data_IF_606261963344
#
_entry.id   IF_606261963344
#
_cell.length_a   1.000
_cell.length_b   1.000
_cell.length_c   1.000
_cell.angle_alpha   90.00
_cell.angle_beta   90.00
_cell.angle_gamma   90.00
#
_symmetry.space_group_name_H-M   'P 1'
#
loop_
_entity.id
_entity.type
_entity.pdbx_description
1 polymer ?
#
# COMPACT_ATOMS: atom_id res chain seq x y z
N UNK A 1 -13.66 -76.85 -3.32
CA UNK A 1 -13.75 -75.34 -3.15
C UNK A 1 -13.07 -74.69 -2.20
N UNK A 2 -11.74 -74.49 -2.65
CA UNK A 2 -10.61 -73.51 -2.34
C UNK A 2 -10.95 -72.10 -3.04
N UNK A 3 -11.09 -71.02 -2.69
CA UNK A 3 -11.10 -69.41 -2.89
C UNK A 3 -10.47 -68.44 -2.34
N UNK A 4 -10.37 -68.70 -0.88
CA UNK A 4 -10.37 -67.86 -0.14
C UNK A 4 -8.67 -67.69 0.72
N UNK A 5 -7.59 -67.93 0.18
CA UNK A 5 -6.18 -68.05 1.04
C UNK A 5 -5.25 -67.84 0.07
N UNK A 6 -5.72 -66.72 -0.74
CA UNK A 6 -4.59 -66.52 -1.40
C UNK A 6 -4.13 -64.63 -2.08
N UNK A 7 -5.01 -64.31 -1.14
CA UNK A 7 -5.00 -62.39 -0.64
C UNK A 7 -4.49 -62.16 0.07
N UNK A 8 -4.39 -63.00 1.11
CA UNK A 8 -3.57 -62.40 2.50
C UNK A 8 -2.12 -61.78 2.42
N UNK A 9 -1.33 -62.45 1.65
CA UNK A 9 0.20 -62.32 1.28
C UNK A 9 0.58 -61.38 0.52
N UNK A 10 0.03 -60.85 -0.21
CA UNK A 10 0.27 -59.13 -1.07
C UNK A 10 -0.04 -58.18 -0.31
N UNK A 11 -0.63 -57.82 0.50
CA UNK A 11 -1.11 -56.81 1.46
C UNK A 11 0.06 -56.40 2.56
N UNK A 12 1.08 -57.44 2.95
CA UNK A 12 1.64 -57.41 4.11
C UNK A 12 3.09 -56.70 3.50
N UNK A 13 3.73 -56.77 2.27
CA UNK A 13 5.21 -55.88 1.49
C UNK A 13 4.20 -55.01 1.20
N UNK A 14 2.96 -54.21 0.66
CA UNK A 14 2.88 -52.77 0.50
C UNK A 14 2.83 -51.64 1.65
N UNK A 15 2.45 -51.87 2.50
CA UNK A 15 2.24 -50.93 4.04
C UNK A 15 4.07 -50.15 4.15
N UNK A 16 4.77 -51.17 3.55
CA UNK A 16 6.50 -50.30 4.57
C UNK A 16 6.66 -49.12 3.23
N UNK A 17 5.97 -49.47 1.71
CA UNK A 17 6.16 -48.46 0.66
C UNK A 17 5.35 -46.90 1.05
N UNK A 18 4.23 -47.01 1.42
CA UNK A 18 3.44 -45.85 1.27
C UNK A 18 3.77 -44.99 2.43
N UNK A 19 4.45 -46.10 3.82
CA UNK A 19 4.64 -44.90 4.97
C UNK A 19 6.26 -43.89 4.60
N UNK A 20 6.96 -44.43 3.66
CA UNK A 20 8.36 -44.00 3.41
C UNK A 20 7.92 -43.16 2.52
N UNK A 21 6.83 -43.08 1.68
CA UNK A 21 6.99 -42.03 0.59
C UNK A 21 5.92 -40.93 1.40
N UNK A 22 5.11 -40.81 2.63
CA UNK A 22 4.43 -39.97 3.48
C UNK A 22 5.60 -39.27 4.51
N UNK A 23 6.48 -40.24 4.80
CA UNK A 23 7.75 -39.57 5.30
C UNK A 23 8.16 -38.25 4.55
N UNK A 24 8.66 -38.57 3.42
CA UNK A 24 9.42 -38.06 2.53
C UNK A 24 8.89 -36.68 1.71
N UNK A 25 7.37 -36.89 2.03
CA UNK A 25 6.83 -35.48 1.55
C UNK A 25 6.44 -34.81 2.26
N UNK A 26 6.49 -34.93 4.24
CA UNK A 26 6.56 -34.44 5.05
C UNK A 26 7.71 -33.74 5.41
N UNK A 27 8.99 -34.50 4.65
CA UNK A 27 10.17 -33.80 5.31
C UNK A 27 10.48 -32.56 4.11
N UNK A 28 9.65 -32.88 2.90
CA UNK A 28 9.91 -31.78 1.75
C UNK A 28 9.04 -30.57 2.42
N UNK A 29 7.47 -30.99 2.74
CA UNK A 29 7.19 -29.88 3.47
C UNK A 29 7.04 -29.17 4.61
N UNK A 30 8.60 -29.76 5.22
CA UNK A 30 8.72 -29.32 6.56
C UNK A 30 9.64 -28.29 6.02
N UNK A 31 10.85 -28.75 5.19
CA UNK A 31 11.76 -28.54 4.56
C UNK A 31 11.54 -26.76 3.61
N UNK A 32 10.28 -26.73 3.15
CA UNK A 32 9.79 -25.84 2.31
C UNK A 32 9.58 -24.68 2.97
N UNK A 33 8.84 -25.06 4.50
CA UNK A 33 8.36 -24.00 5.77
C UNK A 33 9.85 -23.39 5.69
N UNK A 34 10.86 -24.26 6.48
CA UNK A 34 11.90 -23.83 6.88
C UNK A 34 12.71 -23.04 6.26
N UNK A 35 12.54 -23.31 4.74
CA UNK A 35 13.29 -22.37 3.77
C UNK A 35 12.58 -21.09 3.42
N UNK A 36 11.24 -21.05 3.87
CA UNK A 36 10.34 -19.50 3.88
C UNK A 36 10.46 -19.03 5.17
N UNK A 37 10.41 -19.57 6.65
CA UNK A 37 11.05 -19.14 7.46
C UNK A 37 12.23 -18.26 7.39
N UNK A 38 13.72 -19.33 6.92
CA UNK A 38 14.71 -18.62 6.87
C UNK A 38 14.82 -17.70 5.85
N UNK A 39 13.86 -17.42 4.61
CA UNK A 39 13.87 -16.68 4.04
C UNK A 39 13.03 -15.15 3.96
N UNK A 40 12.26 -15.50 5.16
CA UNK A 40 11.66 -14.07 5.93
C UNK A 40 12.47 -13.81 6.96
N UNK A 41 13.52 -14.31 7.82
CA UNK A 41 14.05 -13.99 8.74
C UNK A 41 15.25 -13.10 7.92
N UNK A 42 16.16 -13.77 6.62
CA UNK A 42 16.49 -12.68 5.69
C UNK A 42 16.51 -11.90 5.50
N UNK A 43 14.90 -11.60 4.62
CA UNK A 43 14.15 -10.32 4.08
C UNK A 43 13.86 -9.35 5.32
N UNK A 44 13.52 -9.56 6.63
CA UNK A 44 13.66 -9.03 7.68
C UNK A 44 15.20 -8.42 8.25
N UNK A 45 16.19 -9.07 8.16
CA UNK A 45 17.42 -8.68 8.68
C UNK A 45 18.20 -7.84 7.80
N UNK A 46 17.89 -7.90 6.15
CA UNK A 46 18.25 -7.09 4.96
C UNK A 46 17.23 -5.53 5.65
N UNK A 47 16.11 -5.58 5.77
CA UNK A 47 15.33 -4.41 6.30
C UNK A 47 16.15 -3.63 7.51
N UNK A 48 16.65 -4.57 8.13
CA UNK A 48 17.20 -3.86 9.54
C UNK A 48 18.17 -3.56 8.97
N UNK A 49 19.56 -4.07 8.24
CA UNK A 49 20.33 -3.43 7.48
C UNK A 49 20.15 -2.10 6.72
N UNK A 50 19.50 -1.86 5.76
CA UNK A 50 18.88 -0.96 5.59
C UNK A 50 18.81 0.04 6.50
N UNK A 51 18.13 -0.06 7.25
CA UNK A 51 17.49 0.99 8.12
C UNK A 51 18.98 1.40 9.62
N UNK A 52 19.88 0.38 9.56
CA UNK A 52 21.14 1.16 10.16
C UNK A 52 21.82 1.59 9.39
N UNK A 53 22.23 1.69 7.61
CA UNK A 53 22.70 2.41 6.74
C UNK A 53 22.10 4.39 7.00
N UNK A 54 20.74 4.05 7.22
CA UNK A 54 19.73 5.37 7.08
C UNK A 54 20.35 6.18 8.70
N UNK A 55 20.77 5.42 9.81
CA UNK A 55 21.06 5.92 10.73
C UNK A 55 22.54 6.36 10.57
N UNK A 56 23.39 5.29 10.15
CA UNK A 56 24.80 6.00 9.80
C UNK A 56 24.46 7.32 8.62
N UNK A 57 23.57 7.16 7.99
CA UNK A 57 24.07 8.83 7.31
C UNK A 57 23.92 9.98 7.72
N UNK A 58 22.99 9.81 8.90
CA UNK A 58 22.48 11.29 9.70
C UNK A 58 23.79 11.28 10.76
N UNK A 59 24.65 10.29 10.61
CA UNK A 59 25.96 10.85 11.89
C UNK A 59 27.31 11.39 11.44
N UNK A 60 27.06 11.53 10.40
CA UNK A 60 27.93 12.82 9.48
C UNK A 60 29.93 12.14 9.57
N UNK A 61 29.71 11.21 9.31
CA UNK A 61 31.48 10.80 9.19
C UNK A 61 31.42 10.10 7.86
N UNK A 62 32.38 10.69 6.71
CA UNK A 62 31.92 10.66 5.36
C UNK A 62 33.67 9.83 5.50
N UNK A 63 33.77 8.71 4.18
CA UNK A 63 34.26 8.60 3.43
C UNK A 63 34.12 6.77 2.93
N UNK A 64 33.79 6.75 1.55
CA UNK A 64 34.29 6.00 0.39
C UNK A 64 33.24 4.77 0.63
N UNK A 65 32.67 4.21 -0.08
CA UNK A 65 32.16 2.77 -0.98
C UNK A 65 31.35 3.11 -2.22
N UNK A 66 31.51 2.82 -3.62
CA UNK A 66 30.61 3.25 -4.36
C UNK A 66 29.68 2.13 -4.26
N UNK A 67 28.51 2.22 -5.40
CA UNK A 67 27.57 1.07 -5.48
C UNK A 67 28.02 0.08 -6.54
N UNK A 68 28.19 -0.94 -6.18
CA UNK A 68 27.89 -2.01 -6.82
C UNK A 68 26.67 -2.92 -6.75
N UNK A 69 25.30 -2.34 -7.12
CA UNK A 69 24.09 -3.22 -7.29
C UNK A 69 24.00 -3.46 -8.71
N UNK A 70 25.04 -4.38 -9.48
CA UNK A 70 24.68 -5.45 -10.65
C UNK A 70 24.21 -6.84 -10.20
N UNK A 71 23.02 -6.86 -9.84
CA UNK A 71 22.23 -8.63 -10.10
C UNK A 71 21.29 -8.14 -8.57
N UNK A 72 20.35 -8.33 -9.10
CA UNK A 72 19.21 -9.35 -9.01
C UNK A 72 17.84 -8.94 -10.55
N UNK A 73 17.35 -9.42 -11.33
CA UNK A 73 16.42 -9.42 -11.95
C UNK A 73 16.50 -10.75 -13.21
N UNK A 74 16.72 -11.85 -12.68
CA UNK A 74 16.78 -13.07 -13.72
C UNK A 74 15.75 -14.19 -12.77
N UNK A 75 14.39 -13.77 -13.01
CA UNK A 75 13.29 -15.10 -12.43
C UNK A 75 12.10 -14.81 -14.11
N UNK A 76 12.39 -15.95 -15.02
CA UNK A 76 11.38 -16.13 -15.87
C UNK A 76 10.41 -15.56 -16.09
N UNK A 77 9.82 -14.73 -16.61
CA UNK A 77 8.31 -14.74 -17.38
C UNK A 77 8.25 -15.29 -18.39
N UNK A 78 7.76 -16.57 -18.75
CA UNK A 78 7.97 -17.45 -19.14
C UNK A 78 6.70 -17.35 -20.59
N UNK A 79 6.33 -15.80 -20.05
CA UNK A 79 4.83 -15.49 -21.31
C UNK A 79 5.79 -14.44 -21.87
N UNK A 80 5.95 -14.54 -24.01
CA UNK A 80 6.84 -14.17 -25.13
C UNK A 80 6.31 -12.79 -25.36
N UNK A 81 4.65 -12.34 -24.79
CA UNK A 81 3.90 -11.25 -24.91
C UNK A 81 4.35 -10.01 -24.94
N UNK A 82 5.63 -9.98 -23.65
CA UNK A 82 5.94 -8.19 -23.46
C UNK A 82 7.72 -8.38 -24.39
N UNK A 83 7.67 -7.25 -24.56
CA UNK A 83 8.64 -6.78 -25.41
C UNK A 83 9.89 -6.48 -24.06
N UNK A 84 10.50 -7.24 -23.97
CA UNK A 84 11.89 -7.26 -23.39
C UNK A 84 13.22 -6.71 -24.16
N UNK A 85 13.26 -5.35 -23.78
CA UNK A 85 14.03 -4.97 -23.99
C UNK A 85 15.70 -5.39 -23.72
N UNK A 86 16.13 -5.88 -24.86
CA UNK A 86 17.79 -6.60 -24.26
C UNK A 86 18.95 -5.14 -24.47
N UNK A 87 19.69 -5.55 -23.71
CA UNK A 87 20.48 -4.58 -23.69
C UNK A 87 21.33 -4.56 -25.35
N UNK A 88 21.38 -5.53 -26.19
CA UNK A 88 21.86 -5.16 -27.74
C UNK A 88 20.81 -4.55 -28.34
N UNK A 89 19.49 -4.77 -27.99
CA UNK A 89 18.57 -3.63 -28.90
C UNK A 89 18.60 -2.13 -28.52
N UNK A 90 18.90 -1.84 -27.26
CA UNK A 90 19.38 -0.44 -26.84
C UNK A 90 20.11 0.45 -28.21
N UNK A 91 20.01 0.74 -29.14
CA UNK A 91 20.36 1.54 -29.98
C UNK A 91 21.16 2.43 -29.36
N UNK A 92 22.25 3.10 -29.62
CA UNK A 92 22.68 4.24 -28.87
C UNK A 92 22.35 5.76 -29.67
N UNK A 93 21.44 6.21 -29.20
CA UNK A 93 20.90 8.06 -29.88
C UNK A 93 21.95 8.61 -30.14
N UNK A 94 22.02 9.59 -31.78
CA UNK A 94 23.12 10.24 -32.22
C UNK A 94 22.94 11.23 -31.36
N UNK A 95 24.79 12.00 -31.47
CA UNK A 95 24.99 13.02 -30.89
C UNK A 95 23.95 14.39 -31.42
N UNK A 96 23.48 14.31 -32.21
CA UNK A 96 22.07 14.88 -33.12
C UNK A 96 20.89 14.78 -32.31
N UNK A 97 20.04 13.35 -32.34
CA UNK A 97 19.14 13.25 -31.31
C UNK A 97 19.23 13.79 -29.48
N UNK A 98 20.17 13.96 -29.27
CA UNK A 98 20.59 14.37 -27.80
C UNK A 98 20.41 15.60 -27.66
N UNK A 99 20.89 16.55 -28.46
CA UNK A 99 21.12 18.02 -28.69
C UNK A 99 19.65 18.74 -28.88
N UNK A 100 18.81 17.86 -30.06
CA UNK A 100 17.86 18.29 -30.14
C UNK A 100 16.88 18.73 -29.16
N UNK A 101 16.24 19.98 -28.79
CA UNK A 101 15.31 20.11 -27.54
C UNK A 101 14.39 19.06 -27.19
N UNK A 102 13.83 17.93 -25.72
CA UNK A 102 13.19 17.59 -25.99
C UNK A 102 11.64 17.67 -26.29
N UNK A 103 11.33 16.71 -27.49
CA UNK A 103 9.87 17.11 -27.80
C UNK A 103 8.92 16.98 -26.68
N UNK A 104 7.99 17.80 -26.48
CA UNK A 104 6.77 17.83 -25.94
C UNK A 104 5.99 16.44 -25.53
N UNK A 105 6.10 15.44 -24.61
CA UNK A 105 5.46 14.31 -24.46
C UNK A 105 4.00 14.13 -25.03
N UNK A 106 3.76 14.10 -26.18
CA UNK A 106 2.48 13.79 -26.43
C UNK A 106 1.50 13.29 -25.60
N UNK A 107 0.43 14.07 -24.97
CA UNK A 107 -0.18 13.74 -24.61
C UNK A 107 -1.17 12.57 -25.38
N UNK A 108 -1.48 11.91 -25.43
CA UNK A 108 -2.04 10.82 -25.59
C UNK A 108 -3.38 10.93 -25.26
N UNK A 109 -4.43 11.52 -25.56
CA UNK A 109 -5.56 11.49 -25.40
C UNK A 109 -6.42 10.38 -25.51
N UNK A 110 -6.63 9.55 -24.59
CA UNK A 110 -7.59 8.22 -24.33
C UNK A 110 -9.02 8.67 -24.32
N UNK A 111 -9.10 8.54 -26.12
CA UNK A 111 -11.13 8.77 -26.94
C UNK A 111 -11.62 7.69 -26.06
N UNK A 112 -12.28 7.89 -24.32
CA UNK A 112 -12.65 6.96 -24.11
C UNK A 112 -13.99 8.20 -22.98
N UNK A 113 -15.08 8.12 -23.48
CA UNK A 113 -16.17 8.78 -23.59
C UNK A 113 -16.81 8.65 -21.93
N UNK A 114 -16.43 7.14 -21.62
CA UNK A 114 -17.13 6.60 -20.63
C UNK A 114 -15.46 5.96 -20.21
N UNK A 115 -14.95 6.22 -18.47
CA UNK A 115 -14.30 5.53 -18.10
C UNK A 115 -14.71 4.24 -17.53
N UNK A 116 -14.34 3.43 -18.28
CA UNK A 116 -15.10 1.76 -18.32
C UNK A 116 -13.99 1.22 -16.99
N UNK A 117 -13.31 2.06 -15.92
CA UNK A 117 -12.53 1.57 -14.71
C UNK A 117 -13.37 0.83 -13.81
N UNK A 118 -14.55 0.95 -13.56
CA UNK A 118 -15.63 0.38 -12.95
C UNK A 118 -15.88 -1.16 -13.08
N UNK A 119 -15.84 -1.12 -14.30
CA UNK A 119 -16.15 -2.52 -15.08
C UNK A 119 -15.05 -3.50 -15.47
N UNK A 120 -13.58 -2.95 -14.85
CA UNK A 120 -12.60 -3.93 -15.18
C UNK A 120 -12.08 -4.10 -13.51
N UNK A 121 -12.46 -3.28 -12.48
CA UNK A 121 -12.08 -3.46 -11.32
C UNK A 121 -12.96 -4.71 -10.53
N UNK A 122 -13.64 -5.10 -10.72
CA UNK A 122 -14.30 -6.47 -10.27
C UNK A 122 -15.03 -6.35 -9.28
N UNK A 123 -15.23 -4.77 -8.76
CA UNK A 123 -16.47 -4.56 -7.52
C UNK A 123 -17.38 -4.72 -7.43
N UNK A 124 -18.10 -5.82 -6.69
CA UNK A 124 -19.40 -5.96 -6.99
C UNK A 124 -20.43 -4.38 -6.31
N UNK A 125 -21.59 -4.53 -7.45
CA UNK A 125 -22.69 -3.13 -7.48
C UNK A 125 -22.87 -3.00 -6.06
N UNK A 126 -23.32 -3.68 -5.42
CA UNK A 126 -23.82 -3.52 -4.00
C UNK A 126 -23.28 -2.61 -3.46
N UNK A 127 -21.75 -2.81 -3.51
CA UNK A 127 -20.96 -1.70 -2.28
C UNK A 127 -20.71 -0.33 -3.30
N UNK A 128 -21.34 -0.11 -4.49
CA UNK A 128 -21.22 1.01 -5.30
C UNK A 128 -22.23 1.90 -5.22
N UNK A 129 -23.29 1.57 -5.81
CA UNK A 129 -24.47 1.97 -5.46
C UNK A 129 -25.11 3.52 -4.04
N UNK A 130 -24.56 1.83 -3.15
CA UNK A 130 -25.64 2.12 -1.68
C UNK A 130 -24.70 3.23 -0.60
N UNK A 131 -23.55 3.55 -1.44
CA UNK A 131 -22.54 4.82 -0.52
C UNK A 131 -22.28 6.04 -0.96
N UNK A 132 -21.94 6.73 -0.11
CA UNK A 132 -21.77 8.44 -0.52
C UNK A 132 -20.32 8.29 -0.20
N UNK A 133 -19.58 8.90 -1.00
CA UNK A 133 -17.77 9.30 -0.24
C UNK A 133 -17.81 10.66 0.18
N UNK A 134 -17.32 10.79 1.13
CA UNK A 134 -17.18 12.36 1.70
C UNK A 134 -15.71 12.55 1.47
N UNK A 135 -15.77 13.99 0.53
CA UNK A 135 -14.19 14.51 0.54
C UNK A 135 -14.28 15.35 1.03
N UNK A 136 -12.69 15.50 2.28
CA UNK A 136 -12.62 16.46 3.08
C UNK A 136 -11.36 16.39 3.36
N UNK A 137 -10.90 17.65 3.78
CA UNK A 137 -9.28 17.77 4.46
C UNK A 137 -9.67 17.20 6.12
N UNK A 138 -8.77 16.61 6.79
CA UNK A 138 -9.07 16.10 7.90
C UNK A 138 -9.13 17.33 8.62
N UNK A 139 -9.67 17.19 9.97
CA UNK A 139 -9.34 18.39 10.89
C UNK A 139 -8.09 17.96 12.40
N UNK A 140 -7.35 18.99 12.41
CA UNK A 140 -6.20 18.95 13.50
C UNK A 140 -6.68 17.72 14.49
N UNK A 141 -6.12 17.25 15.19
CA UNK A 141 -6.69 16.83 16.36
C UNK A 141 -6.58 17.73 17.77
N UNK A 142 -7.51 18.21 18.32
CA UNK A 142 -7.54 18.74 19.17
C UNK A 142 -6.61 18.50 20.32
N UNK A 143 -6.09 17.72 20.88
CA UNK A 143 -5.20 17.42 21.65
C UNK A 143 -3.47 17.51 21.41
N UNK A 144 -3.07 17.41 20.21
CA UNK A 144 -2.26 18.02 19.33
C UNK A 144 -1.62 19.08 18.65
N UNK A 145 -0.90 20.28 18.70
CA UNK A 145 -0.68 21.27 18.07
C UNK A 145 -0.02 21.26 16.91
N UNK A 146 0.66 20.07 16.00
CA UNK A 146 1.06 19.30 14.82
C UNK A 146 -0.04 19.26 13.59
N UNK A 147 0.59 20.12 12.95
CA UNK A 147 -0.71 20.47 11.73
C UNK A 147 -0.02 19.10 10.09
N UNK A 148 0.70 18.51 10.26
CA UNK A 148 1.17 17.89 9.26
C UNK A 148 -0.19 17.27 8.75
N UNK A 149 -1.01 16.25 9.22
CA UNK A 149 -2.13 15.54 9.07
C UNK A 149 -2.90 16.39 8.20
N UNK A 150 -3.41 17.46 8.24
CA UNK A 150 -4.47 18.50 7.62
C UNK A 150 -4.06 19.29 6.20
N UNK A 151 -2.74 18.43 5.61
CA UNK A 151 -2.55 18.76 4.40
C UNK A 151 -2.96 18.29 3.29
N UNK A 152 -3.27 17.30 3.50
CA UNK A 152 -3.81 15.98 2.38
C UNK A 152 -5.32 16.23 2.46
N UNK A 153 -5.74 15.71 1.20
CA UNK A 153 -7.22 15.69 0.95
C UNK A 153 -7.61 14.16 1.09
N UNK A 154 -8.89 13.88 1.74
CA UNK A 154 -9.35 12.25 2.10
C UNK A 154 -10.49 12.42 1.36
N UNK A 155 -10.56 10.63 1.08
CA UNK A 155 -11.67 10.60 1.02
C UNK A 155 -12.44 9.28 2.06
N UNK A 156 -13.35 9.43 2.85
CA UNK A 156 -13.96 8.78 3.44
C UNK A 156 -15.07 8.07 3.18
N UNK A 157 -15.28 6.62 2.97
CA UNK A 157 -17.28 5.80 2.57
C UNK A 157 -17.97 6.06 4.18
N UNK A 158 -18.92 6.02 3.68
CA UNK A 158 -20.06 5.82 5.26
C UNK A 158 -19.73 4.20 5.47
N UNK A 159 -19.91 4.40 7.05
CA UNK A 159 -19.35 3.64 7.83
C UNK A 159 -21.18 2.70 8.03
N UNK A 160 -20.66 1.16 7.92
CA UNK A 160 -21.65 0.35 7.95
C UNK A 160 -21.58 -0.49 9.53
N UNK A 161 -22.60 -1.14 9.70
CA UNK A 161 -22.72 -1.84 11.45
C UNK A 161 -21.43 -2.68 11.64
N UNK A 162 -20.85 -2.37 13.20
CA UNK A 162 -19.86 -3.04 13.44
C UNK A 162 -20.90 -3.86 14.39
N UNK A 163 -20.59 -5.27 14.70
CA UNK A 163 -21.42 -6.16 15.79
C UNK A 163 -19.90 -6.74 16.92
N UNK A 164 -20.57 -7.36 17.83
CA UNK A 164 -19.78 -7.56 18.38
C UNK A 164 -19.36 -9.36 18.49
N UNK A 165 -18.90 -9.94 18.58
CA UNK A 165 -17.64 -11.25 18.22
C UNK A 165 -18.43 -12.07 19.15
N UNK A 166 -19.11 -13.06 19.44
CA UNK A 166 -19.47 -13.90 20.83
C UNK A 166 -18.49 -14.12 21.80
N UNK A 167 -17.58 -15.00 20.93
CA UNK A 167 -16.67 -15.76 21.98
C UNK A 167 -15.42 -14.69 22.10
N UNK A 168 -14.62 -13.64 21.25
CA UNK A 168 -13.50 -12.54 22.00
C UNK A 168 -14.08 -11.24 22.41
N UNK A 169 -15.21 -10.79 22.12
CA UNK A 169 -15.61 -9.35 22.34
C UNK A 169 -14.95 -8.34 21.18
N UNK A 170 -14.25 -9.15 20.03
CA UNK A 170 -14.12 -7.96 18.90
C UNK A 170 -15.06 -7.38 18.26
N UNK A 171 -14.82 -6.18 17.35
CA UNK A 171 -15.55 -5.62 16.40
C UNK A 171 -15.54 -6.22 15.39
N UNK A 172 -16.35 -7.09 15.03
CA UNK A 172 -16.42 -7.42 13.70
C UNK A 172 -17.51 -6.61 12.50
N UNK A 173 -16.85 -6.61 11.76
CA UNK A 173 -17.88 -6.08 10.14
C UNK A 173 -17.78 -6.94 9.03
N UNK A 174 -18.48 -7.09 8.23
CA UNK A 174 -19.08 -7.33 6.78
C UNK A 174 -18.65 -6.28 6.04
N UNK A 175 -18.10 -5.69 6.18
CA UNK A 175 -17.78 -4.44 5.31
C UNK A 175 -16.27 -4.25 4.67
N UNK A 176 -15.86 -4.72 3.60
CA UNK A 176 -14.51 -4.35 2.82
C UNK A 176 -13.72 -3.49 2.44
N UNK A 177 -15.06 -2.37 2.59
CA UNK A 177 -14.53 -0.67 2.02
C UNK A 177 -14.58 -0.10 3.41
N UNK A 178 -14.72 -0.64 4.00
CA UNK A 178 -14.79 0.28 5.54
C UNK A 178 -13.56 1.13 5.82
N UNK A 179 -12.20 0.26 5.97
CA UNK A 179 -10.76 0.77 6.37
C UNK A 179 -10.35 1.72 4.66
N UNK A 180 -10.65 1.79 3.90
CA UNK A 180 -10.29 2.56 2.69
C UNK A 180 -9.34 3.62 3.26
N UNK A 181 -10.70 4.70 3.55
CA UNK A 181 -10.17 6.16 4.15
C UNK A 181 -8.43 6.21 4.61
N UNK A 182 -8.30 5.05 5.25
CA UNK A 182 -6.68 4.81 5.56
C UNK A 182 -5.70 5.63 4.52
N UNK A 183 -5.84 5.13 3.20
CA UNK A 183 -4.89 4.49 2.35
C UNK A 183 -4.86 5.61 1.19
N UNK A 184 -6.35 6.42 1.36
CA UNK A 184 -6.41 7.25 0.12
C UNK A 184 -6.37 8.83 0.41
N UNK A 185 -5.19 9.22 0.33
CA UNK A 185 -4.46 10.39 0.54
C UNK A 185 -4.41 11.08 -0.84
N UNK A 186 -4.89 12.54 -1.02
CA UNK A 186 -5.12 13.46 -2.57
C UNK A 186 -4.13 14.74 -2.25
N UNK A 187 -3.14 14.68 -3.59
CA UNK A 187 -2.81 16.21 -3.30
C UNK A 187 -4.30 17.44 -3.54
N UNK A 188 -5.12 17.39 -4.51
CA UNK A 188 -5.87 18.28 -4.65
C UNK A 188 -6.96 17.62 -4.60
N UNK A 189 -8.30 19.10 -4.68
CA UNK A 189 -9.71 19.00 -4.27
C UNK A 189 -10.04 18.27 -5.73
N UNK A 190 -9.69 18.43 -6.59
CA UNK A 190 -10.38 18.33 -8.04
C UNK A 190 -9.58 16.24 -8.27
N UNK A 191 -8.32 16.09 -7.85
CA UNK A 191 -8.11 15.10 -8.23
C UNK A 191 -8.59 14.38 -7.31
N UNK A 192 -9.47 14.52 -6.32
CA UNK A 192 -10.45 13.33 -5.07
C UNK A 192 -11.48 13.38 -6.11
N UNK A 193 -11.98 14.61 -6.41
CA UNK A 193 -13.16 14.43 -7.45
C UNK A 193 -13.50 13.39 -8.61
N UNK A 194 -12.59 13.59 -9.41
CA UNK A 194 -11.72 12.54 -10.75
C UNK A 194 -11.88 11.61 -10.38
N UNK A 195 -11.43 11.08 -9.35
CA UNK A 195 -11.47 9.88 -8.76
C UNK A 195 -12.63 9.35 -8.35
N UNK A 196 -13.70 10.18 -7.85
CA UNK A 196 -15.10 9.48 -7.59
C UNK A 196 -15.85 9.50 -8.72
N UNK A 197 -15.64 9.94 -9.48
CA UNK A 197 -16.09 10.38 -10.63
C UNK A 197 -15.90 9.25 -11.69
N UNK A 198 -14.33 8.71 -12.08
CA UNK A 198 -13.92 7.50 -12.41
C UNK A 198 -15.05 6.23 -11.58
N UNK A 199 -14.48 5.89 -10.40
CA UNK A 199 -15.17 5.07 -9.45
C UNK A 199 -16.65 4.94 -9.80
N UNK A 200 -17.71 5.74 -10.16
CA UNK A 200 -18.64 6.36 -10.15
C UNK A 200 -19.68 6.08 -8.74
N UNK A 201 -18.46 6.59 -7.68
CA UNK A 201 -18.94 6.94 -6.45
C UNK A 201 -20.09 8.32 -6.11
N UNK A 202 -21.16 8.26 -5.82
CA UNK A 202 -21.97 9.26 -5.33
C UNK A 202 -20.95 10.30 -4.32
N UNK A 203 -20.55 11.70 -4.17
CA UNK A 203 -19.51 12.49 -3.35
C UNK A 203 -20.27 13.35 -3.35
N UNK A 204 -19.93 13.68 -1.83
CA UNK A 204 -20.10 15.39 -0.89
C UNK A 204 -18.54 15.44 -0.46
N UNK A 205 -18.49 17.49 -0.41
CA UNK A 205 -17.55 17.84 -0.68
C UNK A 205 -17.60 18.77 0.29
N UNK A 206 -16.99 18.78 1.18
CA UNK A 206 -16.79 19.35 2.45
C UNK A 206 -15.57 20.67 2.02
N UNK A 207 -15.59 21.86 2.54
CA UNK A 207 -14.90 23.04 2.30
C UNK A 207 -13.87 23.38 3.61
N UNK A 208 -12.42 23.16 3.11
CA UNK A 208 -11.58 23.17 4.50
C UNK A 208 -11.57 24.50 5.30
N UNK A 209 -11.61 24.17 6.48
CA UNK A 209 -11.64 25.14 7.40
C UNK A 209 -10.04 25.99 8.07
N UNK A 210 -9.90 27.12 7.21
CA UNK A 210 -8.18 27.31 7.23
C UNK A 210 -8.68 28.39 9.02
N UNK A 211 -7.34 28.25 9.28
CA UNK A 211 -7.49 29.08 10.58
C UNK A 211 -6.69 30.49 9.81
N UNK A 212 -7.54 31.15 11.04
CA UNK A 212 -6.99 32.37 10.73
C UNK A 212 -6.19 33.27 11.43
N UNK A 213 -4.77 33.40 10.98
CA UNK A 213 -3.73 34.08 11.81
C UNK A 213 -3.51 35.66 12.38
N UNK A 214 -4.37 35.23 13.88
CA UNK A 214 -4.72 36.77 14.77
C UNK A 214 -3.30 37.55 14.79
N UNK A 215 -3.04 38.66 14.98
CA UNK A 215 -1.55 39.17 15.45
C UNK A 215 -1.75 38.91 16.67
N UNK A 216 -0.63 38.69 17.19
CA UNK A 216 -0.14 38.58 18.79
C UNK A 216 0.71 39.48 19.03
N UNK A 217 1.05 39.74 20.54
CA UNK A 217 1.68 41.44 20.64
C UNK A 217 1.61 40.68 22.51
N UNK A 218 3.34 40.37 23.04
CA UNK A 218 3.84 40.17 23.77
C UNK A 218 3.33 41.34 25.01
N UNK A 219 3.10 42.58 24.12
CA UNK A 219 3.10 43.84 25.03
C UNK A 219 1.72 44.50 25.79
N UNK A 220 1.08 43.31 24.77
CA UNK A 220 -0.83 43.43 25.16
C UNK A 220 -0.77 42.26 26.59
N UNK A 221 -0.06 41.99 26.85
CA UNK A 221 -0.17 41.46 28.08
C UNK A 221 0.08 42.65 28.95
N UNK A 222 0.44 43.16 29.45
CA UNK A 222 0.92 44.33 30.31
C UNK A 222 0.48 45.80 30.19
N UNK A 223 -0.57 45.83 29.56
CA UNK A 223 -1.64 46.95 28.93
C UNK A 223 -1.27 48.40 30.00
N UNK A 224 -1.56 49.38 30.21
CA UNK A 224 -1.38 50.40 31.15
C UNK A 224 -3.31 50.39 31.33
N UNK A 225 -4.07 50.65 30.66
CA UNK A 225 -5.36 51.06 30.12
C UNK A 225 -6.51 50.20 29.22
N UNK A 226 -5.99 49.18 29.18
CA UNK A 226 -7.23 48.04 28.17
C UNK A 226 -6.90 46.28 29.15
N UNK A 227 -7.96 45.76 29.21
CA UNK A 227 -9.08 44.37 29.45
C UNK A 227 -7.74 43.66 28.93
N UNK A 228 -6.64 43.73 28.43
CA UNK A 228 -5.85 42.82 27.76
C UNK A 228 -4.70 42.53 28.75
N UNK A 229 -4.72 42.78 29.91
CA UNK A 229 -3.37 43.01 30.99
C UNK A 229 -3.82 41.16 31.78
N UNK A 230 -2.88 40.34 31.71
CA UNK A 230 -2.97 39.01 32.18
C UNK A 230 -2.63 39.17 33.86
N UNK A 231 -3.42 38.36 35.05
CA UNK A 231 -2.92 38.86 36.47
C UNK A 231 -2.00 38.00 36.37
N UNK A 232 -1.36 37.28 36.51
CA UNK A 232 -0.29 35.94 36.22
C UNK A 232 0.65 35.39 35.03
N UNK A 233 1.80 35.00 35.00
CA UNK A 233 2.36 34.72 33.60
C UNK A 233 2.84 33.44 34.22
#
# INVERSE_FOLDING_TARGET
>A
MPVLTLIDETCKSFLPFQEVLCKQHLYELLKKRLLLQLRVYYMVFSLAAEAYEVIDSMLGIRACVQPLRIAVRGLASTDKTVPVTRLHDAKRKSLQDVLEPAQPKTSVTVVGEHDEVMDIAGVPEEHMEQRTARIFKPAREATQTAWNNTKMWKIELDNRERWENPLMGWSSTGDPLSNISMNLDFASKEDAINFCVKNRWNYEVDEPHERRIKPKSYGWNFAWNKRTRISTK
#
